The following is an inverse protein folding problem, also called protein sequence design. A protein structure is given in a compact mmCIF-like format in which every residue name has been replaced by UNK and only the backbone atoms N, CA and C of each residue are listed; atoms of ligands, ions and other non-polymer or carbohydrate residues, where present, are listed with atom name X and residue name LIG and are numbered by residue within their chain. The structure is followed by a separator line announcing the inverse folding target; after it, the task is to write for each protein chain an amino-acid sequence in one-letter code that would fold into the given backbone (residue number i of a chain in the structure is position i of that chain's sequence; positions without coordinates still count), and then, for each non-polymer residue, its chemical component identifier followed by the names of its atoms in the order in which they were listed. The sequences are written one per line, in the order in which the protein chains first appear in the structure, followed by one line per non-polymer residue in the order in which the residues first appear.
data_IF_323817400574
#
_entry.id   IF_323817400574
#
_cell.length_a   1.000
_cell.length_b   1.000
_cell.length_c   1.000
_cell.angle_alpha   90.00
_cell.angle_beta   90.00
_cell.angle_gamma   90.00
#
_symmetry.space_group_name_H-M   'P 1'
#
loop_
_entity.id
_entity.type
_entity.pdbx_description
1 polymer ?
#
# COMPACT_ATOMS: atom_id res chain seq x y z
N UNK A 1 26.39 -19.10 2.18
CA UNK A 1 24.66 -18.06 2.69
C UNK A 1 24.34 -18.01 0.74
N UNK A 2 23.77 -18.35 -0.34
CA UNK A 2 23.23 -18.05 -1.22
C UNK A 2 22.77 -16.72 -1.22
N UNK A 3 22.92 -15.03 -2.07
CA UNK A 3 22.04 -14.01 -2.02
C UNK A 3 21.06 -14.37 -2.62
N UNK A 4 20.51 -15.46 -2.76
CA UNK A 4 18.99 -15.72 -3.26
C UNK A 4 17.98 -15.98 -1.80
N UNK A 5 19.00 -16.85 -0.97
CA UNK A 5 18.22 -17.14 0.10
C UNK A 5 18.37 -15.52 1.09
N UNK A 6 19.04 -14.89 1.21
CA UNK A 6 19.30 -13.60 1.77
C UNK A 6 17.84 -12.53 1.67
N UNK A 7 17.92 -12.26 0.05
CA UNK A 7 16.99 -11.75 -0.50
C UNK A 7 15.35 -12.45 -0.40
N UNK A 8 15.44 -13.69 -0.65
CA UNK A 8 14.28 -14.28 -0.03
C UNK A 8 13.65 -13.61 2.11
N UNK A 9 14.72 -14.25 2.45
CA UNK A 9 14.60 -13.73 3.78
C UNK A 9 13.94 -11.97 4.13
N UNK A 10 14.75 -11.05 3.49
CA UNK A 10 14.70 -9.89 3.22
C UNK A 10 13.17 -9.57 2.98
N UNK A 11 12.86 -10.12 1.82
CA UNK A 11 11.43 -9.78 0.84
C UNK A 11 10.51 -10.23 1.71
N UNK A 12 10.95 -11.64 2.72
CA UNK A 12 9.38 -12.10 3.68
C UNK A 12 9.22 -11.10 4.97
N UNK A 13 10.31 -10.64 5.50
CA UNK A 13 10.47 -9.38 6.43
C UNK A 13 9.61 -8.06 6.44
N UNK A 14 9.87 -8.02 4.95
CA UNK A 14 9.86 -6.68 4.43
C UNK A 14 8.00 -6.56 3.92
N UNK A 15 7.56 -7.85 3.73
CA UNK A 15 6.02 -8.20 3.09
C UNK A 15 5.33 -8.18 4.63
N UNK A 16 5.61 -8.97 5.67
CA UNK A 16 5.33 -9.08 7.22
C UNK A 16 4.78 -8.30 7.71
N UNK A 17 5.90 -6.89 7.62
CA UNK A 17 6.03 -5.82 8.14
C UNK A 17 4.90 -4.56 7.53
N UNK A 18 4.99 -4.56 6.53
CA UNK A 18 4.24 -3.79 5.39
C UNK A 18 2.72 -3.86 5.50
N UNK A 19 2.38 -5.81 5.58
CA UNK A 19 0.82 -6.07 5.88
C UNK A 19 0.45 -5.79 7.39
N UNK A 20 1.10 -5.24 8.31
CA UNK A 20 0.53 -4.98 9.39
C UNK A 20 0.91 -3.79 10.04
N UNK A 21 1.20 -2.78 9.06
CA UNK A 21 0.93 -1.48 8.74
C UNK A 21 -1.06 -0.65 8.76
N UNK A 22 -1.36 -0.32 9.72
CA UNK A 22 -2.85 0.28 9.37
C UNK A 22 -3.46 0.83 8.26
N UNK A 23 -2.83 1.43 7.31
CA UNK A 23 -2.88 2.01 5.97
C UNK A 23 -2.63 1.32 4.97
N UNK A 24 -2.31 -0.10 5.21
CA UNK A 24 -1.93 -1.00 4.10
C UNK A 24 -3.23 -1.94 3.96
N UNK A 25 -4.06 -1.90 2.99
CA UNK A 25 -5.00 -2.83 3.05
C UNK A 25 -4.52 -4.56 2.49
N UNK A 26 -3.43 -4.09 1.38
CA UNK A 26 -2.54 -5.32 1.11
C UNK A 26 -1.31 -4.83 0.27
N UNK A 27 -0.85 -5.52 -0.34
CA UNK A 27 0.55 -5.86 -0.91
C UNK A 27 0.21 -6.48 -2.80
N UNK A 28 0.43 -5.51 -2.97
CA UNK A 28 0.24 -5.55 -4.64
C UNK A 28 1.23 -5.52 -5.42
N UNK A 29 1.33 -6.93 -6.47
CA UNK A 29 2.58 -7.22 -7.61
C UNK A 29 2.44 -5.87 -8.55
N UNK A 30 1.70 -5.08 -8.25
CA UNK A 30 1.50 -4.25 -9.15
C UNK A 30 0.50 -4.49 -10.55
N UNK A 31 0.02 -3.71 -11.66
CA UNK A 31 -0.70 -3.98 -12.47
C UNK A 31 -0.16 -4.89 -13.69
N UNK A 32 1.44 -4.73 -13.67
CA UNK A 32 2.09 -6.04 -14.37
C UNK A 32 2.52 -6.66 -13.67
N UNK A 33 2.45 -6.84 -12.52
CA UNK A 33 2.79 -8.35 -11.84
C UNK A 33 4.11 -8.10 -11.24
N UNK A 34 5.07 -7.46 -11.82
CA UNK A 34 6.14 -7.34 -11.60
C UNK A 34 6.77 -7.30 -10.45
N UNK A 35 5.83 -6.64 -9.02
CA UNK A 35 6.86 -6.54 -7.99
C UNK A 35 6.82 -7.84 -6.91
N UNK A 36 7.25 -8.84 -7.50
CA UNK A 36 7.58 -10.40 -6.83
C UNK A 36 9.12 -10.79 -6.64
N UNK A 37 9.14 -10.95 -5.52
CA UNK A 37 10.53 -11.97 -5.16
C UNK A 37 10.36 -13.59 -5.37
N UNK A 38 11.47 -14.08 -6.65
CA UNK A 38 11.34 -14.93 -6.12
C UNK A 38 11.70 -15.66 -4.87
N UNK A 39 11.12 -17.30 -4.53
CA UNK A 39 11.37 -17.97 -3.38
C UNK A 39 11.51 -19.62 -3.53
N UNK A 40 12.16 -20.36 -2.55
CA UNK A 40 12.16 -21.65 -2.83
C UNK A 40 10.82 -22.01 -2.33
N UNK A 41 9.80 -22.28 -3.27
CA UNK A 41 8.10 -23.00 -3.14
C UNK A 41 7.35 -22.03 -3.79
N UNK A 42 7.90 -21.09 -4.48
CA UNK A 42 6.92 -19.81 -4.87
C UNK A 42 7.39 -18.54 -4.95
N UNK A 43 6.46 -17.28 -4.76
CA UNK A 43 7.01 -15.89 -4.86
C UNK A 43 6.22 -15.37 -4.09
N UNK A 44 7.12 -13.97 -3.08
CA UNK A 44 6.52 -13.15 -2.58
C UNK A 44 6.07 -12.08 -3.37
N UNK A 45 4.73 -11.57 -2.96
CA UNK A 45 4.12 -10.66 -3.92
C UNK A 45 4.15 -9.42 -3.00
N UNK A 46 4.32 -8.66 -4.25
CA UNK A 46 4.28 -6.82 -3.62
C UNK A 46 5.79 -6.57 -3.21
N UNK A 47 6.72 -7.34 -3.50
CA UNK A 47 8.46 -7.40 -3.00
C UNK A 47 9.25 -7.44 -3.80
N UNK A 48 10.01 -6.61 -4.43
CA UNK A 48 11.29 -6.88 -5.06
C UNK A 48 12.24 -6.42 -4.43
N UNK A 49 13.15 -7.36 -3.88
CA UNK A 49 14.81 -6.91 -3.50
C UNK A 49 15.56 -7.06 -4.58
N UNK A 50 16.70 -6.08 -4.71
CA UNK A 50 17.88 -5.91 -5.53
C UNK A 50 18.55 -5.62 -4.91
N UNK A 51 19.85 -5.67 -5.54
CA UNK A 51 21.67 -5.16 -4.80
C UNK A 51 21.40 -4.02 -4.12
N UNK A 52 20.72 -2.88 -4.83
CA UNK A 52 20.82 -1.62 -4.24
C UNK A 52 19.78 -1.10 -3.54
N UNK A 53 18.45 -1.64 -3.69
CA UNK A 53 17.10 -1.63 -3.78
C UNK A 53 16.06 -1.90 -3.17
N UNK A 54 15.21 -1.90 -2.35
CA UNK A 54 13.77 -2.62 -2.36
C UNK A 54 12.60 -1.66 -2.73
N UNK A 55 11.66 -2.40 -3.84
CA UNK A 55 10.57 -2.10 -4.19
C UNK A 55 9.13 -2.93 -3.39
N UNK A 56 8.27 -1.69 -2.97
CA UNK A 56 7.19 -2.13 -2.31
C UNK A 56 6.21 -1.93 -3.13
N UNK A 57 4.93 -2.55 -3.23
CA UNK A 57 3.72 -2.23 -3.83
C UNK A 57 2.75 -2.43 -3.10
N UNK A 58 1.90 -1.21 -2.58
CA UNK A 58 1.00 -1.36 -1.76
C UNK A 58 -0.71 -1.00 -2.29
N UNK A 59 -1.33 -1.79 -1.84
CA UNK A 59 -2.98 -1.18 -1.51
C UNK A 59 -2.82 -0.36 -0.31
N UNK A 60 -3.70 1.20 -0.37
CA UNK A 60 -3.78 1.62 0.96
C UNK A 60 -4.97 2.35 1.30
N UNK A 61 -5.65 2.39 2.45
CA UNK A 61 -6.85 2.69 2.52
C UNK A 61 -6.81 4.26 2.82
N UNK A 62 -7.96 5.32 1.89
CA UNK A 62 -7.60 6.26 1.68
C UNK A 62 -8.06 7.38 3.36
N UNK A 63 -7.33 7.39 3.96
CA UNK A 63 -7.25 8.46 5.18
C UNK A 63 -6.93 9.79 5.24
N UNK A 64 -5.82 9.74 4.74
CA UNK A 64 -4.45 10.92 4.35
C UNK A 64 -4.17 11.24 3.34
N UNK A 65 -3.01 12.63 3.12
CA UNK A 65 -3.11 12.51 1.47
C UNK A 65 -1.70 11.18 1.63
N UNK A 66 -1.63 11.11 0.14
CA UNK A 66 -1.11 9.74 -0.66
C UNK A 66 0.47 9.89 0.17
N UNK A 67 1.18 11.30 -0.23
CA UNK A 67 2.59 11.21 0.26
C UNK A 67 3.04 11.36 1.43
N UNK A 68 1.87 11.33 2.33
CA UNK A 68 2.05 11.16 3.60
C UNK A 68 2.17 9.82 4.24
N UNK A 69 0.78 8.83 3.53
CA UNK A 69 0.94 7.56 3.71
C UNK A 69 2.14 6.89 3.47
N UNK A 70 2.96 7.07 1.75
CA UNK A 70 4.05 6.68 1.91
C UNK A 70 5.25 6.90 2.27
N UNK A 71 5.20 8.23 2.50
CA UNK A 71 6.40 8.37 3.62
C UNK A 71 6.23 7.93 4.93
N UNK A 72 5.67 7.51 5.77
CA UNK A 72 4.85 7.00 7.18
C UNK A 72 5.74 5.42 6.50
N UNK A 73 5.01 4.49 5.36
CA UNK A 73 5.29 3.31 5.09
C UNK A 73 6.91 3.04 5.18
N UNK A 74 7.26 4.16 4.28
CA UNK A 74 8.68 4.20 3.44
C UNK A 74 9.63 4.43 5.19
N UNK A 75 9.40 5.26 6.37
CA UNK A 75 9.49 5.33 7.97
C UNK A 75 9.55 4.24 8.72
N UNK A 76 8.29 3.37 8.22
CA UNK A 76 9.21 1.96 9.14
C UNK A 76 9.79 1.09 8.23
N UNK A 77 9.25 1.14 7.13
CA UNK A 77 10.22 -0.13 6.31
C UNK A 77 11.29 -0.12 6.26
N UNK A 78 11.88 1.64 5.53
CA UNK A 78 13.03 1.61 5.63
C UNK A 78 14.63 0.94 6.81
N UNK A 79 14.11 0.60 7.93
CA UNK A 79 15.44 0.05 9.02
C UNK A 79 15.39 -1.88 8.78
N UNK A 80 14.97 -1.81 7.69
CA UNK A 80 14.27 -3.32 7.64
C UNK A 80 15.41 -3.73 6.02
N UNK A 81 15.67 -2.69 5.25
CA UNK A 81 16.02 -2.93 4.15
C UNK A 81 17.79 -3.22 3.59
N UNK A 82 18.48 -3.51 5.19
CA UNK A 82 19.98 -3.80 5.50
C UNK A 82 20.70 -2.60 5.00
N UNK A 83 19.88 -1.38 4.63
CA UNK A 83 20.56 -0.16 4.23
C UNK A 83 20.56 0.25 2.81
N UNK A 84 19.62 -0.70 1.92
CA UNK A 84 19.22 -0.11 0.63
C UNK A 84 18.13 0.75 0.19
N UNK A 85 18.10 1.39 -0.52
CA UNK A 85 17.10 2.48 -0.78
C UNK A 85 15.98 1.57 -0.91
N UNK A 86 14.89 2.28 -0.20
CA UNK A 86 13.61 1.90 -0.75
C UNK A 86 12.88 2.75 -1.06
N UNK A 87 11.97 1.81 -2.33
CA UNK A 87 11.09 2.42 -3.16
C UNK A 87 9.53 2.29 -2.94
N UNK A 88 8.90 3.03 -2.79
CA UNK A 88 7.27 2.53 -2.12
C UNK A 88 6.19 3.29 -3.55
N UNK A 89 5.37 2.15 -3.87
CA UNK A 89 4.40 2.82 -5.11
C UNK A 89 3.10 2.57 -4.31
N UNK A 90 2.35 3.54 -4.72
CA UNK A 90 0.77 3.23 -4.26
C UNK A 90 0.01 2.84 -5.51
N UNK A 91 -0.41 1.40 -5.61
CA UNK A 91 -0.50 0.13 -6.70
C UNK A 91 -2.16 0.87 -6.74
N UNK A 92 -2.89 1.08 -5.71
CA UNK A 92 -3.93 1.33 -5.84
C UNK A 92 -4.54 2.32 -4.60
N UNK A 93 -5.79 2.68 -4.68
CA UNK A 93 -6.51 3.32 -3.18
C UNK A 93 -7.79 2.80 -2.96
N UNK A 94 -8.40 2.29 -1.71
CA UNK A 94 -9.31 2.35 -1.19
C UNK A 94 -10.14 3.23 -0.61
N UNK A 95 -11.23 3.80 -1.63
CA UNK A 95 -12.04 4.92 -0.71
C UNK A 95 -12.55 4.32 0.79
N UNK A 96 -12.23 4.45 1.87
CA UNK A 96 -12.93 4.61 2.75
C UNK A 96 -14.25 5.11 2.63
N UNK A 97 -15.38 4.88 2.53
CA UNK A 97 -16.42 5.46 2.81
C UNK A 97 -16.67 6.16 3.83
N UNK A 98 -16.14 7.43 4.22
CA UNK A 98 -17.22 8.40 5.18
C UNK A 98 -17.98 8.40 4.99
N UNK A 99 -19.06 7.97 5.32
CA UNK A 99 -20.53 8.24 5.33
C UNK A 99 -20.99 9.46 5.99
N UNK A 100 -19.74 10.40 6.66
CA UNK A 100 -20.18 11.11 7.09
C UNK A 100 -20.16 12.65 6.55
N UNK A 101 -20.58 13.11 5.09
CA UNK A 101 -20.79 14.06 4.18
C UNK A 101 -21.86 13.95 3.44
N UNK A 102 -23.31 13.41 3.85
CA UNK A 102 -23.93 14.08 2.33
C UNK A 102 -25.55 14.63 3.66
N UNK A 103 -24.75 15.64 3.50
CA UNK A 103 -26.33 16.53 4.30
C UNK A 103 -26.35 17.41 2.87
N UNK A 104 -26.17 17.21 1.55
CA UNK A 104 -26.66 18.06 0.80
C UNK A 104 -28.49 17.78 0.89
N UNK A 105 -28.72 19.00 1.33
CA UNK A 105 -30.49 19.31 1.33
C UNK A 105 -31.32 19.25 -0.06
N UNK A 106 -31.80 18.44 0.07
CA UNK A 106 -32.61 17.96 -0.87
C UNK A 106 -33.66 19.26 -0.34
N UNK A 107 -33.41 20.26 -1.44
CA UNK A 107 -34.87 21.26 -1.28
C UNK A 107 -36.07 20.58 -2.59
N UNK A 108 -36.84 19.97 -2.14
CA UNK A 108 -38.39 19.95 -3.32
C UNK A 108 -39.22 21.39 -2.92
N UNK A 109 -38.70 22.43 -3.79
CA UNK A 109 -39.03 23.56 -4.25
C UNK A 109 -40.32 23.13 -4.89
N UNK A 110 -41.84 23.74 -4.09
CA UNK A 110 -43.24 24.06 -4.47
C UNK A 110 -43.93 23.21 -4.88
N UNK A 111 -44.57 23.20 -3.93
CA UNK A 111 -46.46 23.89 -4.45
C UNK A 111 -47.48 24.38 -2.98
N UNK A 112 -47.53 25.85 -3.54
CA UNK A 112 -48.26 26.47 -2.84
C UNK A 112 -50.20 25.85 -2.83
N UNK A 113 -50.56 25.75 -1.87
CA UNK A 113 -52.22 25.60 -2.01
C UNK A 113 -52.43 26.92 -1.90
N UNK A 114 -53.21 27.26 -2.54
CA UNK A 114 -54.53 28.34 -2.57
C UNK A 114 -55.79 28.06 -2.72
N UNK A 115 -56.45 28.24 -1.67
CA UNK A 115 -57.74 27.60 -0.96
C UNK A 115 -59.13 28.08 -1.50
#
# INVERSE_FOLDING_TARGET
MTGGDEREELARTVAEAAVRLPEVVELSSGSFGTLSTPVRGGRIRGVVVRDDHVEVGVVVEYGRPLPEIAAGIRRELAPLTGGRALHVSVEDVVAGIDERTSTTGRTPTGRQDVG
#
